data_IF_020081106609
#
_entry.id   IF_020081106609
#
_cell.length_a   1.000
_cell.length_b   1.000
_cell.length_c   1.000
_cell.angle_alpha   90.00
_cell.angle_beta   90.00
_cell.angle_gamma   90.00
#
_symmetry.space_group_name_H-M   'P 1'
#
loop_
_entity.id
_entity.type
_entity.pdbx_description
1 polymer ?
#
# COMPACT_ATOMS: atom_id res chain seq x y z
N UNK A 1 48.84 -59.55 -32.03
CA UNK A 1 47.67 -59.06 -32.09
C UNK A 1 47.52 -57.90 -31.00
N UNK A 2 47.67 -56.98 -31.62
CA UNK A 2 47.32 -55.48 -31.15
C UNK A 2 46.31 -54.74 -31.82
N UNK A 3 45.39 -54.35 -31.10
CA UNK A 3 44.12 -53.38 -32.16
C UNK A 3 44.42 -52.47 -31.40
N UNK A 4 44.75 -51.38 -32.67
CA UNK A 4 45.20 -49.84 -32.63
C UNK A 4 43.94 -49.75 -32.66
N UNK A 5 43.55 -48.85 -31.19
CA UNK A 5 42.30 -48.31 -30.78
C UNK A 5 42.49 -47.09 -32.13
N UNK A 6 41.52 -47.00 -32.90
CA UNK A 6 41.15 -45.49 -33.88
C UNK A 6 40.70 -44.43 -32.99
N UNK A 7 41.70 -43.57 -33.29
CA UNK A 7 41.53 -41.93 -32.54
C UNK A 7 40.26 -41.65 -32.91
N UNK A 8 38.92 -41.52 -32.18
CA UNK A 8 37.39 -41.04 -33.13
C UNK A 8 37.39 -39.79 -33.11
N UNK A 9 37.30 -39.39 -34.53
CA UNK A 9 37.25 -38.44 -34.95
C UNK A 9 35.93 -37.72 -34.45
N UNK A 10 35.58 -37.00 -33.32
CA UNK A 10 34.57 -36.45 -33.22
C UNK A 10 33.68 -35.78 -34.62
N UNK A 11 32.51 -36.11 -34.90
CA UNK A 11 31.85 -35.23 -36.04
C UNK A 11 31.77 -34.12 -35.55
N UNK A 12 32.21 -33.45 -37.15
CA UNK A 12 32.21 -32.04 -37.41
C UNK A 12 31.23 -31.19 -36.83
N UNK A 13 30.02 -31.83 -36.39
CA UNK A 13 29.23 -31.45 -35.98
C UNK A 13 29.42 -30.87 -34.40
N UNK A 14 29.83 -32.09 -33.75
CA UNK A 14 30.12 -32.52 -31.91
C UNK A 14 31.49 -31.29 -32.10
N UNK A 15 32.31 -30.88 -32.95
CA UNK A 15 33.12 -30.02 -32.64
C UNK A 15 32.74 -28.61 -32.87
N UNK A 16 31.74 -28.31 -33.84
CA UNK A 16 31.02 -26.87 -33.90
C UNK A 16 30.46 -26.34 -32.81
N UNK A 17 29.46 -27.68 -32.49
CA UNK A 17 28.65 -27.69 -31.60
C UNK A 17 29.30 -27.43 -30.45
N UNK A 18 30.69 -27.82 -29.93
CA UNK A 18 31.09 -27.75 -28.56
C UNK A 18 31.82 -26.18 -28.61
N UNK A 19 32.59 -25.33 -29.85
CA UNK A 19 32.71 -24.63 -30.12
C UNK A 19 31.91 -23.07 -29.76
N UNK A 20 30.73 -23.50 -30.44
CA UNK A 20 29.32 -22.44 -30.42
C UNK A 20 28.59 -22.79 -29.08
N UNK A 21 28.81 -23.30 -28.24
CA UNK A 21 27.86 -24.24 -27.18
C UNK A 21 27.23 -22.61 -26.17
N UNK A 22 28.58 -21.67 -25.98
CA UNK A 22 28.28 -20.31 -24.85
C UNK A 22 27.02 -19.66 -25.54
N UNK A 23 27.33 -19.83 -27.16
CA UNK A 23 26.50 -18.80 -27.89
C UNK A 23 24.99 -19.09 -27.71
N UNK A 24 25.06 -20.57 -28.30
CA UNK A 24 23.63 -21.72 -28.14
C UNK A 24 23.18 -21.56 -27.06
N UNK A 25 23.85 -21.48 -25.48
CA UNK A 25 23.01 -21.94 -23.87
C UNK A 25 22.33 -20.82 -23.94
N UNK A 26 22.07 -19.71 -24.42
CA UNK A 26 21.03 -18.88 -24.20
C UNK A 26 20.15 -19.17 -24.82
N UNK A 27 19.64 -19.19 -26.32
CA UNK A 27 18.34 -19.24 -26.72
C UNK A 27 17.98 -20.68 -26.44
N UNK A 28 18.81 -21.97 -25.81
CA UNK A 28 18.45 -23.53 -24.90
C UNK A 28 17.02 -22.67 -24.17
N UNK A 29 18.35 -22.07 -22.81
CA UNK A 29 17.60 -21.68 -21.78
C UNK A 29 16.50 -20.94 -21.85
N UNK A 30 16.22 -19.74 -23.00
CA UNK A 30 15.16 -19.00 -23.56
C UNK A 30 13.61 -20.23 -23.91
N UNK A 31 14.28 -21.11 -24.81
CA UNK A 31 12.90 -22.53 -25.45
C UNK A 31 12.73 -23.08 -24.23
N UNK A 32 14.08 -23.42 -23.20
CA UNK A 32 13.60 -24.24 -21.96
C UNK A 32 12.48 -23.39 -21.02
N UNK A 33 13.06 -22.11 -20.74
CA UNK A 33 11.90 -21.23 -20.38
C UNK A 33 10.63 -21.28 -21.05
N UNK A 34 10.24 -20.93 -21.88
CA UNK A 34 9.02 -20.50 -22.82
C UNK A 34 8.23 -22.51 -22.45
N UNK A 35 8.98 -23.20 -22.82
CA UNK A 35 8.38 -24.65 -22.67
C UNK A 35 7.56 -24.72 -21.30
N UNK A 36 8.26 -24.66 -20.05
CA UNK A 36 7.66 -24.38 -18.97
C UNK A 36 6.48 -23.48 -18.82
N UNK A 37 6.66 -22.24 -19.48
CA UNK A 37 5.90 -21.58 -18.97
C UNK A 37 4.45 -21.79 -19.73
N UNK A 38 4.14 -22.44 -21.08
CA UNK A 38 3.33 -22.64 -21.52
C UNK A 38 3.42 -24.09 -20.72
N UNK A 39 3.68 -24.76 -20.15
CA UNK A 39 3.00 -26.14 -19.29
C UNK A 39 2.51 -25.23 -18.21
N UNK A 40 2.94 -24.60 -17.34
CA UNK A 40 2.47 -23.96 -16.38
C UNK A 40 1.01 -23.26 -16.34
N UNK A 41 0.99 -22.56 -17.48
CA UNK A 41 -0.05 -21.85 -17.88
C UNK A 41 -1.49 -22.58 -18.50
N UNK A 42 -0.82 -24.25 -19.15
CA UNK A 42 -1.71 -25.22 -19.24
C UNK A 42 -2.14 -25.98 -18.29
N UNK A 43 -1.23 -26.27 -17.16
CA UNK A 43 -1.93 -26.58 -16.20
C UNK A 43 -2.73 -25.67 -15.39
N UNK A 44 -2.31 -24.58 -14.92
CA UNK A 44 -3.27 -23.10 -14.09
C UNK A 44 -5.04 -23.42 -15.06
N UNK A 45 -4.77 -23.19 -16.27
CA UNK A 45 -6.33 -22.98 -17.31
C UNK A 45 -6.79 -24.39 -16.89
N UNK A 46 -6.36 -25.30 -16.48
CA UNK A 46 -7.23 -26.73 -16.08
C UNK A 46 -7.52 -26.94 -14.83
N UNK A 47 -7.14 -25.82 -13.81
CA UNK A 47 -6.97 -26.34 -12.12
C UNK A 47 -6.32 -27.05 -11.77
N UNK A 48 -4.82 -27.38 -12.10
CA UNK A 48 -3.81 -28.32 -11.54
C UNK A 48 -3.11 -27.21 -11.19
N UNK A 49 -3.49 -26.28 -10.47
CA UNK A 49 -2.47 -25.67 -9.55
C UNK A 49 -1.10 -26.12 -9.48
N UNK A 50 -0.86 -27.35 -8.61
CA UNK A 50 0.35 -28.18 -8.00
C UNK A 50 1.44 -27.95 -9.19
N UNK A 51 0.41 -28.34 -10.05
CA UNK A 51 1.24 -28.98 -11.61
C UNK A 51 1.74 -27.61 -12.06
N UNK A 52 0.99 -26.17 -12.18
CA UNK A 52 1.31 -25.35 -12.47
C UNK A 52 2.43 -24.99 -11.89
N UNK A 53 2.29 -24.77 -10.32
CA UNK A 53 3.69 -24.13 -9.50
C UNK A 53 4.71 -24.87 -9.42
N UNK A 54 5.05 -25.71 -9.68
CA UNK A 54 6.30 -26.47 -10.23
C UNK A 54 6.74 -25.92 -11.58
N UNK A 55 6.02 -26.17 -12.88
CA UNK A 55 6.75 -25.47 -14.46
C UNK A 55 6.91 -23.89 -14.15
N UNK A 56 5.79 -23.16 -13.22
CA UNK A 56 6.70 -21.79 -13.00
C UNK A 56 7.67 -21.68 -12.04
N UNK A 57 7.64 -22.13 -11.06
CA UNK A 57 9.49 -22.41 -10.58
C UNK A 57 10.58 -22.58 -11.38
N UNK A 58 10.09 -23.49 -12.06
CA UNK A 58 11.25 -23.74 -13.08
C UNK A 58 11.47 -22.33 -14.45
N UNK A 59 10.80 -22.36 -14.65
CA UNK A 59 10.57 -20.88 -15.62
C UNK A 59 10.97 -19.84 -14.99
N UNK A 60 10.81 -19.41 -13.54
CA UNK A 60 11.29 -18.14 -13.04
C UNK A 60 12.88 -18.56 -12.39
N UNK A 61 13.50 -19.81 -12.35
CA UNK A 61 14.40 -20.23 -12.23
C UNK A 61 15.95 -20.03 -13.20
N UNK A 62 14.79 -20.28 -14.76
CA UNK A 62 15.93 -20.34 -16.24
C UNK A 62 16.10 -18.73 -16.22
N UNK A 63 14.78 -17.95 -16.09
CA UNK A 63 14.58 -16.90 -16.43
C UNK A 63 15.90 -15.70 -15.62
N UNK A 64 15.55 -15.95 -14.33
CA UNK A 64 16.38 -15.49 -13.22
C UNK A 64 17.67 -15.70 -14.05
N UNK A 65 18.32 -17.08 -14.26
CA UNK A 65 19.66 -17.25 -14.63
C UNK A 65 20.00 -16.65 -16.19
N UNK A 66 19.14 -16.46 -17.04
CA UNK A 66 19.48 -15.16 -18.27
C UNK A 66 19.60 -14.28 -17.69
N UNK A 67 19.01 -13.44 -16.17
CA UNK A 67 19.06 -12.04 -15.90
C UNK A 67 17.91 -11.45 -16.89
N UNK A 68 17.16 -12.35 -17.09
CA UNK A 68 15.29 -11.46 -18.01
C UNK A 68 14.80 -10.94 -16.34
N UNK A 69 14.94 -10.34 -15.45
CA UNK A 69 14.16 -9.80 -14.58
C UNK A 69 13.04 -9.51 -15.16
N UNK A 70 12.91 -8.62 -15.58
CA UNK A 70 11.41 -8.35 -15.71
C UNK A 70 10.59 -9.93 -15.54
N UNK A 71 10.57 -10.71 -17.17
CA UNK A 71 9.94 -12.18 -17.12
C UNK A 71 10.00 -13.11 -15.84
N UNK A 72 11.28 -12.56 -14.90
CA UNK A 72 11.32 -13.60 -13.69
C UNK A 72 10.16 -12.79 -12.75
N UNK A 73 9.89 -11.99 -12.81
CA UNK A 73 9.14 -11.16 -11.71
C UNK A 73 7.55 -11.36 -12.41
N UNK A 74 7.03 -11.14 -13.63
CA UNK A 74 5.86 -11.97 -13.58
C UNK A 74 5.44 -13.14 -13.86
N UNK A 75 6.46 -14.21 -14.11
CA UNK A 75 6.44 -15.71 -13.50
C UNK A 75 6.20 -15.74 -12.31
N UNK A 76 6.93 -14.87 -11.37
CA UNK A 76 7.15 -15.11 -10.23
C UNK A 76 5.67 -14.70 -9.19
N UNK A 77 5.00 -13.30 -10.14
CA UNK A 77 3.79 -13.24 -9.75
C UNK A 77 2.77 -14.85 -9.85
N UNK A 78 2.53 -15.29 -10.87
CA UNK A 78 1.94 -16.17 -11.59
C UNK A 78 1.97 -17.60 -10.57
N UNK A 79 3.29 -17.53 -9.94
CA UNK A 79 3.75 -18.55 -9.28
C UNK A 79 2.98 -18.27 -7.86
N UNK A 80 2.89 -17.15 -7.43
CA UNK A 80 2.48 -16.88 -6.28
C UNK A 80 1.18 -17.32 -6.28
N UNK A 81 0.38 -16.54 -7.32
CA UNK A 81 -1.24 -16.72 -7.66
C UNK A 81 -1.45 -18.35 -7.93
N UNK A 82 -0.99 -19.03 -8.50
CA UNK A 82 -1.09 -20.46 -8.90
C UNK A 82 -0.99 -21.40 -7.16
N UNK A 83 0.32 -20.89 -6.47
CA UNK A 83 0.66 -21.61 -5.36
C UNK A 83 -0.85 -21.18 -3.95
N UNK A 84 -1.03 -19.53 -3.60
CA UNK A 84 -2.43 -19.35 -3.34
C UNK A 84 -3.72 -20.50 -3.83
N UNK A 85 -3.88 -20.61 -5.08
CA UNK A 85 -5.04 -21.56 -5.34
C UNK A 85 -5.01 -23.12 -4.98
N UNK A 86 -3.41 -22.95 -5.24
CA UNK A 86 -3.17 -24.76 -4.60
C UNK A 86 -3.32 -24.90 -3.17
N UNK A 87 -3.57 -23.41 -2.51
CA UNK A 87 -3.38 -23.93 -1.03
C UNK A 87 -2.31 -24.13 -0.30
N UNK A 88 -1.30 -23.84 -1.03
CA UNK A 88 0.25 -22.98 -0.14
C UNK A 88 0.27 -22.12 -0.53
N UNK A 89 -0.46 -21.80 0.79
CA UNK A 89 0.19 -20.60 1.62
C UNK A 89 1.63 -19.72 1.32
N UNK A 90 2.56 -20.78 2.13
CA UNK A 90 3.62 -20.67 2.48
C UNK A 90 4.58 -20.13 1.29
N UNK A 91 4.60 -20.78 0.04
CA UNK A 91 5.04 -20.31 -1.20
C UNK A 91 4.57 -19.20 -1.79
N UNK A 92 3.15 -19.15 -1.50
CA UNK A 92 2.48 -17.65 -2.15
C UNK A 92 3.13 -16.53 -1.31
N UNK A 93 2.86 -16.28 -0.01
CA UNK A 93 3.59 -15.57 0.70
C UNK A 93 5.36 -15.08 0.06
N UNK A 94 6.01 -16.47 -0.02
CA UNK A 94 7.62 -16.06 -0.19
C UNK A 94 7.59 -15.32 -1.43
N UNK A 95 7.04 -16.02 -2.56
CA UNK A 95 6.94 -15.23 -3.82
C UNK A 95 6.43 -13.74 -3.85
N UNK A 96 4.76 -13.80 -3.08
CA UNK A 96 4.61 -12.45 -3.55
C UNK A 96 5.63 -11.51 -2.83
N UNK A 97 5.93 -11.67 -1.37
CA UNK A 97 6.81 -10.74 -1.09
C UNK A 97 8.30 -10.19 -2.04
N UNK A 98 8.95 -11.17 -3.00
CA UNK A 98 9.60 -11.08 -3.15
C UNK A 98 9.55 -10.05 -4.92
N UNK A 99 7.94 -10.63 -5.04
CA UNK A 99 7.18 -9.39 -5.94
C UNK A 99 7.49 -8.17 -5.84
N UNK A 100 6.72 -7.92 -4.48
CA UNK A 100 6.35 -6.44 -3.72
C UNK A 100 8.21 -5.97 -3.72
N UNK A 101 9.18 -6.42 -3.69
CA UNK A 101 10.35 -5.78 -3.38
C UNK A 101 11.05 -5.69 -4.58
N UNK A 102 10.82 -5.97 -5.67
CA UNK A 102 11.18 -6.17 -6.96
C UNK A 102 10.86 -5.16 -7.54
N UNK A 103 9.08 -5.18 -7.51
CA UNK A 103 8.66 -3.50 -7.93
C UNK A 103 8.62 -2.47 -7.80
N UNK A 104 8.69 -2.56 -6.20
CA UNK A 104 9.43 -1.22 -5.45
C UNK A 104 10.78 -0.76 -5.61
N UNK A 105 11.66 -1.60 -5.90
CA UNK A 105 13.24 -1.27 -6.45
C UNK A 105 12.89 -0.57 -7.91
N UNK A 106 11.92 -0.92 -8.57
CA UNK A 106 11.71 -0.21 -9.83
C UNK A 106 11.26 0.81 -10.28
N UNK A 107 10.39 1.40 -9.21
CA UNK A 107 9.27 2.26 -8.57
C UNK A 107 8.04 2.23 -9.31
N UNK A 108 7.85 0.86 -9.41
CA UNK A 108 6.55 0.62 -10.24
C UNK A 108 5.50 -0.11 -9.37
N UNK A 109 4.72 0.96 -8.86
CA UNK A 109 3.55 1.13 -7.78
C UNK A 109 2.44 0.12 -7.73
N UNK A 110 1.70 0.06 -9.16
CA UNK A 110 1.03 -0.62 -9.56
C UNK A 110 1.29 -2.37 -9.24
N UNK A 111 2.33 -2.65 -9.99
CA UNK A 111 3.18 -3.75 -9.74
C UNK A 111 3.47 -4.58 -8.13
N UNK A 112 3.75 -3.58 -7.69
CA UNK A 112 4.17 -3.84 -5.94
C UNK A 112 2.81 -3.86 -5.55
N UNK A 113 1.58 -3.44 -5.58
CA UNK A 113 0.20 -3.52 -5.18
C UNK A 113 -0.36 -4.34 -5.56
N UNK A 114 -0.49 -4.96 -6.79
CA UNK A 114 -0.82 -6.90 -7.40
C UNK A 114 -0.46 -7.64 -6.43
N UNK A 115 0.76 -7.31 -5.64
CA UNK A 115 1.59 -8.56 -4.96
C UNK A 115 1.26 -8.49 -3.53
N UNK A 116 1.36 -7.36 -3.66
CA UNK A 116 0.81 -6.43 -2.06
C UNK A 116 -0.63 -7.19 -1.32
N UNK A 117 -1.49 -6.95 -2.37
CA UNK A 117 -2.92 -6.77 -1.70
C UNK A 117 -3.35 -8.56 -1.29
N UNK A 118 -2.62 -9.27 -2.32
CA UNK A 118 -2.96 -10.33 -2.22
C UNK A 118 -2.17 -11.26 -1.01
N UNK A 119 -1.13 -10.58 -0.71
CA UNK A 119 -0.46 -11.05 0.66
C UNK A 119 -0.73 -10.84 1.89
N UNK A 120 -1.65 -9.25 1.61
CA UNK A 120 -2.44 -8.82 3.07
C UNK A 120 -3.60 -9.35 3.14
N UNK A 121 -4.04 -10.22 1.83
CA UNK A 121 -5.27 -11.61 2.41
C UNK A 121 -4.35 -12.70 3.14
N UNK A 122 -3.62 -13.05 2.77
CA UNK A 122 -2.91 -14.07 3.28
C UNK A 122 -2.91 -13.83 4.88
N UNK A 123 -1.88 -12.82 4.65
CA UNK A 123 -1.58 -12.35 6.32
C UNK A 123 -2.64 -12.71 7.40
N UNK A 124 -3.79 -11.77 6.70
CA UNK A 124 -4.77 -11.73 7.78
C UNK A 124 -5.65 -13.10 8.19
N UNK A 125 -5.33 -14.50 6.98
CA UNK A 125 -5.60 -15.29 7.42
C UNK A 125 -4.75 -16.05 8.54
N UNK A 126 -3.46 -16.20 8.06
CA UNK A 126 -2.49 -16.28 9.41
C UNK A 126 -3.05 -15.77 10.49
N UNK A 127 -3.19 -14.17 10.41
CA UNK A 127 -3.92 -13.39 12.23
C UNK A 127 -2.68 -12.91 13.25
N UNK A 128 -1.50 -12.78 12.19
CA UNK A 128 -0.27 -12.15 13.17
C UNK A 128 -0.23 -10.63 12.55
N UNK A 129 -1.08 -10.07 13.32
CA UNK A 129 -1.53 -8.05 13.54
C UNK A 129 -0.06 -7.67 13.34
N UNK A 130 1.06 -8.09 14.10
CA UNK A 130 2.31 -6.78 13.95
C UNK A 130 3.01 -6.98 12.74
N UNK A 131 2.97 -8.58 11.91
CA UNK A 131 2.91 -8.43 10.17
C UNK A 131 2.43 -7.49 9.30
N UNK A 132 0.83 -7.44 9.64
CA UNK A 132 -0.41 -7.10 8.98
C UNK A 132 0.39 -5.45 8.94
N UNK A 133 0.35 -5.05 10.09
CA UNK A 133 0.64 -3.85 10.55
C UNK A 133 1.85 -3.34 9.48
N UNK A 134 2.91 -4.30 9.44
CA UNK A 134 4.32 -3.90 8.85
C UNK A 134 3.95 -3.86 7.58
N UNK A 135 3.34 -4.89 6.80
CA UNK A 135 3.20 -4.77 5.13
C UNK A 135 2.16 -3.60 4.88
N UNK A 136 0.96 -3.21 5.75
CA UNK A 136 0.44 -2.23 5.39
C UNK A 136 1.72 -0.73 5.59
N UNK A 137 2.35 -0.87 6.41
CA UNK A 137 3.37 0.02 6.37
C UNK A 137 4.15 0.14 5.22
N UNK A 138 4.40 -0.80 4.26
CA UNK A 138 4.83 -0.99 2.92
C UNK A 138 3.89 -0.71 1.60
N UNK A 139 1.91 -1.09 2.03
CA UNK A 139 1.33 -0.54 0.92
C UNK A 139 1.47 1.41 0.96
N UNK A 140 1.53 1.53 1.94
CA UNK A 140 1.27 3.44 2.29
C UNK A 140 2.65 3.88 2.05
N UNK A 141 3.97 3.04 1.85
CA UNK A 141 5.10 3.90 1.53
C UNK A 141 5.09 4.01 -0.17
N UNK A 142 4.41 2.75 -0.77
CA UNK A 142 4.19 2.68 -1.95
C UNK A 142 3.41 3.98 -2.69
N UNK A 143 2.02 3.99 -1.83
CA UNK A 143 1.06 5.20 -2.49
C UNK A 143 1.83 6.21 -2.54
N UNK A 144 2.66 6.14 -0.91
CA UNK A 144 3.41 7.99 -0.83
C UNK A 144 4.43 8.36 -1.88
N UNK A 145 5.20 6.97 -2.49
CA UNK A 145 5.97 7.31 -3.63
C UNK A 145 5.49 7.14 -5.44
N UNK A 146 4.33 6.50 -5.69
CA UNK A 146 3.84 6.48 -6.85
C UNK A 146 3.56 7.43 -7.38
N UNK A 147 4.07 7.67 -8.48
CA UNK A 147 3.99 9.12 -9.54
C UNK A 147 2.29 9.34 -9.29
N UNK A 148 2.13 10.49 -10.09
CA UNK A 148 1.09 11.36 -10.36
C UNK A 148 -0.13 10.49 -11.27
N UNK A 149 -0.84 10.16 -10.85
CA UNK A 149 -1.73 9.21 -11.75
C UNK A 149 -1.58 7.77 -12.35
N UNK A 150 -0.16 7.38 -11.34
CA UNK A 150 0.57 5.94 -11.72
C UNK A 150 -0.62 4.99 -10.87
N UNK A 151 -0.97 5.07 -9.34
CA UNK A 151 -2.26 4.16 -9.24
C UNK A 151 -3.45 5.39 -8.93
N UNK A 152 -4.68 4.57 -9.70
CA UNK A 152 -5.93 5.48 -9.74
C UNK A 152 -6.04 5.84 -7.80
N UNK A 153 -6.89 6.88 -8.30
CA UNK A 153 -7.77 7.56 -7.12
C UNK A 153 -8.45 6.16 -6.67
N UNK A 154 -9.04 5.67 -7.28
CA UNK A 154 -10.11 4.54 -6.46
C UNK A 154 -9.49 3.97 -5.77
N UNK A 155 -8.04 2.79 -6.80
CA UNK A 155 -7.32 1.81 -5.99
C UNK A 155 -7.07 2.73 -4.56
N UNK A 156 -6.24 3.70 -4.60
CA UNK A 156 -5.63 4.70 -3.02
C UNK A 156 -6.87 4.52 -2.58
N UNK A 157 -8.02 4.52 -2.54
CA UNK A 157 -9.07 5.25 -1.82
C UNK A 157 -9.11 3.91 -1.02
N UNK A 158 -9.24 2.65 -1.98
CA UNK A 158 -10.13 1.85 -1.21
C UNK A 158 -8.75 1.02 -0.64
N UNK A 159 -7.47 0.79 -1.20
CA UNK A 159 -6.74 0.67 0.49
C UNK A 159 -6.74 1.59 1.29
N UNK A 160 -6.68 3.00 1.63
CA UNK A 160 -6.89 3.60 2.21
C UNK A 160 -7.31 3.11 3.79
N UNK A 161 -8.70 2.85 2.99
CA UNK A 161 -10.25 2.79 3.87
C UNK A 161 -10.33 1.33 4.07
N UNK A 162 -9.48 0.44 3.44
CA UNK A 162 -9.04 -1.28 3.78
C UNK A 162 -8.22 -1.06 5.15
N UNK A 163 -7.04 -0.17 4.77
CA UNK A 163 -6.26 0.36 6.18
C UNK A 163 -6.55 0.90 7.35
N UNK A 164 -7.50 1.49 7.02
CA UNK A 164 -8.76 2.54 8.03
C UNK A 164 -9.50 1.49 8.88
N UNK A 165 -9.86 -0.11 8.01
CA UNK A 165 -10.98 -0.81 8.68
C UNK A 165 -9.91 -1.93 9.89
N UNK A 166 -8.74 -2.33 8.99
CA UNK A 166 -7.79 -3.13 9.54
C UNK A 166 -6.95 -3.00 10.38
N UNK A 167 -6.62 -1.74 10.13
CA UNK A 167 -5.42 -1.49 11.51
C UNK A 167 -5.87 -0.06 12.37
N UNK A 168 -5.89 -0.24 13.67
CA UNK A 168 -6.79 -0.39 15.00
C UNK A 168 -5.88 -0.43 16.07
N UNK A 169 -4.48 0.82 15.50
CA UNK A 169 -3.43 1.42 16.69
C UNK A 169 -2.99 2.78 16.64
N UNK A 170 -2.12 2.56 17.79
CA UNK A 170 -1.97 3.71 18.07
C UNK A 170 -0.98 4.75 16.86
N UNK A 171 -0.53 4.13 16.40
CA UNK A 171 0.57 4.80 15.24
C UNK A 171 -0.54 4.95 13.61
N UNK A 172 -1.78 4.41 13.70
CA UNK A 172 -2.52 4.66 12.56
C UNK A 172 -3.28 5.91 12.90
N UNK A 173 -3.60 6.55 13.69
CA UNK A 173 -3.92 8.14 13.91
C UNK A 173 -3.37 9.22 12.91
N UNK A 174 -1.62 9.07 13.03
CA UNK A 174 -1.57 10.28 12.72
C UNK A 174 -1.26 10.11 11.19
N UNK A 175 -1.52 9.09 10.41
CA UNK A 175 -1.72 8.10 9.20
C UNK A 175 -2.73 8.97 8.63
N UNK A 176 -4.00 8.05 9.14
CA UNK A 176 -5.37 8.67 8.56
C UNK A 176 -5.60 9.79 9.18
N UNK A 177 -5.44 10.59 10.12
CA UNK A 177 -5.49 12.19 9.57
C UNK A 177 -4.84 13.06 9.11
N UNK A 178 -3.76 12.59 8.59
CA UNK A 178 -2.98 13.28 7.42
C UNK A 178 -3.74 12.96 5.77
N UNK A 179 -4.03 11.56 6.01
CA UNK A 179 -5.10 11.34 4.74
C UNK A 179 -6.16 11.97 4.59
N UNK A 180 -7.00 12.37 5.95
CA UNK A 180 -8.06 12.68 5.94
C UNK A 180 -8.08 14.30 5.58
N UNK A 181 -6.95 15.23 6.29
CA UNK A 181 -7.01 16.81 6.06
C UNK A 181 -6.23 16.50 4.29
N UNK A 182 -5.35 16.17 3.27
CA UNK A 182 -5.47 16.05 1.87
C UNK A 182 -6.66 15.71 1.23
N UNK A 183 -7.51 14.65 1.45
CA UNK A 183 -8.89 14.71 1.06
C UNK A 183 -10.25 15.94 1.54
N UNK A 184 -10.10 16.50 2.59
CA UNK A 184 -10.69 17.65 2.43
C UNK A 184 -9.89 18.96 2.04
N UNK A 185 -8.80 19.10 1.75
CA UNK A 185 -8.25 19.95 1.01
C UNK A 185 -8.05 19.68 -0.56
N UNK A 186 -8.42 18.58 -1.33
CA UNK A 186 -9.47 18.09 -2.31
C UNK A 186 -10.39 18.36 -2.84
N UNK A 187 -11.29 19.04 -1.30
CA UNK A 187 -12.50 18.97 -1.82
C UNK A 187 -13.16 17.46 -1.90
N UNK A 188 -12.76 16.49 -1.54
CA UNK A 188 -13.40 15.05 -1.33
C UNK A 188 -13.64 14.84 0.21
N UNK A 189 -14.75 15.92 0.05
CA UNK A 189 -15.68 16.14 1.91
C UNK A 189 -16.11 14.76 2.19
N UNK A 190 -16.44 14.08 1.80
CA UNK A 190 -17.32 12.62 2.30
C UNK A 190 -16.20 11.76 2.64
N UNK A 191 -14.90 11.27 1.88
CA UNK A 191 -14.21 10.53 2.12
C UNK A 191 -13.03 11.00 3.12
N UNK A 192 -12.88 12.46 3.47
CA UNK A 192 -12.19 13.13 4.06
C UNK A 192 -13.01 12.78 5.66
N UNK A 193 -14.05 13.07 5.63
CA UNK A 193 -14.76 12.75 7.09
C UNK A 193 -14.97 11.56 7.45
N UNK A 194 -15.03 10.30 6.36
CA UNK A 194 -15.15 8.87 6.83
C UNK A 194 -13.69 8.77 7.68
N UNK A 195 -12.06 9.60 6.96
CA UNK A 195 -10.90 9.19 7.69
C UNK A 195 -10.95 10.23 8.77
N UNK A 196 -11.58 10.97 9.26
CA UNK A 196 -11.78 11.99 10.62
C UNK A 196 -12.08 11.06 11.65
N UNK A 197 -13.51 10.33 10.82
CA UNK A 197 -14.43 9.04 11.72
C UNK A 197 -13.14 8.11 12.02
N UNK A 198 -12.63 7.34 10.92
CA UNK A 198 -11.70 6.62 11.39
C UNK A 198 -10.33 6.82 12.65
N UNK A 199 -10.27 8.20 12.31
CA UNK A 199 -8.81 8.48 13.28
C UNK A 199 -9.54 9.00 14.65
N UNK A 200 -11.20 9.32 14.53
CA UNK A 200 -11.64 9.70 16.10
C UNK A 200 -11.90 8.36 17.27
N UNK A 201 -12.38 6.96 16.36
CA UNK A 201 -12.28 6.02 16.84
C UNK A 201 -11.04 4.98 17.41
N UNK A 202 -9.82 6.17 17.16
CA UNK A 202 -8.43 5.41 17.65
C UNK A 202 -8.54 6.01 18.93
N UNK A 203 -8.87 7.45 19.72
CA UNK A 203 -9.13 7.51 21.02
C UNK A 203 -9.22 6.57 21.71
N UNK A 204 -9.99 5.43 21.71
CA UNK A 204 -9.84 4.17 23.03
C UNK A 204 -8.87 3.66 23.03
N UNK A 205 -7.42 3.52 21.90
CA UNK A 205 -6.36 1.98 21.33
C UNK A 205 -5.13 3.98 21.93
N UNK A 206 -5.13 4.91 21.54
CA UNK A 206 -4.13 6.04 21.77
C UNK A 206 -4.26 6.62 23.24
N UNK A 207 -3.16 6.16 23.44
CA UNK A 207 -2.64 6.90 25.15
C UNK A 207 -2.56 8.15 25.14
N UNK A 208 -3.31 8.96 26.12
CA UNK A 208 -3.47 10.24 26.12
C UNK A 208 -1.64 10.70 26.45
N UNK A 209 -0.39 10.49 26.45
CA UNK A 209 0.80 10.78 27.03
C UNK A 209 1.51 11.08 25.78
N UNK A 210 1.00 10.47 24.81
CA UNK A 210 1.47 10.55 23.55
C UNK A 210 1.11 11.22 22.15
N UNK A 211 2.36 11.84 21.44
CA UNK A 211 1.69 12.69 20.52
C UNK A 211 0.67 12.62 19.87
N UNK A 212 0.22 11.80 19.14
CA UNK A 212 -0.78 11.06 18.48
C UNK A 212 -1.91 11.69 19.22
N UNK A 213 -2.17 11.24 20.40
CA UNK A 213 -3.56 12.01 21.17
C UNK A 213 -3.88 13.32 20.19
N UNK A 214 -2.66 14.37 19.96
CA UNK A 214 -3.06 15.73 19.44
C UNK A 214 -3.79 15.21 18.49
N UNK A 215 -3.95 14.63 17.46
CA UNK A 215 -4.48 14.13 16.34
C UNK A 215 -5.88 13.44 16.19
N UNK A 216 -6.07 13.10 17.51
CA UNK A 216 -7.01 12.52 17.53
C UNK A 216 -8.02 13.41 17.72
N UNK A 217 -7.96 14.17 19.23
CA UNK A 217 -8.37 15.56 19.49
C UNK A 217 -8.81 16.38 18.23
N UNK A 218 -8.17 16.42 17.43
CA UNK A 218 -8.10 17.63 16.35
C UNK A 218 -9.12 16.57 15.15
N UNK A 219 -8.66 15.63 14.81
CA UNK A 219 -9.78 14.56 14.54
C UNK A 219 -11.87 14.62 14.56
N UNK A 220 -11.36 14.97 16.19
CA UNK A 220 -12.62 14.71 17.10
C UNK A 220 -13.31 16.51 16.77
N UNK A 221 -12.35 17.18 17.02
CA UNK A 221 -13.14 18.91 16.09
C UNK A 221 -13.14 19.03 15.11
N UNK A 222 -12.52 18.06 14.04
CA UNK A 222 -12.98 18.39 12.75
C UNK A 222 -14.28 17.82 12.32
N UNK A 223 -14.49 16.41 12.43
CA UNK A 223 -15.35 15.41 12.59
C UNK A 223 -16.85 16.39 12.97
N UNK A 224 -16.78 17.05 14.22
CA UNK A 224 -18.14 18.06 14.40
C UNK A 224 -18.07 19.06 13.44
N UNK A 225 -17.09 20.15 12.95
CA UNK A 225 -17.17 21.06 11.92
C UNK A 225 -17.90 20.80 11.19
N UNK A 226 -17.01 19.82 10.32
CA UNK A 226 -17.79 18.97 9.08
C UNK A 226 -19.07 18.46 9.20
N UNK A 227 -19.28 18.20 10.10
CA UNK A 227 -20.83 17.35 10.07
C UNK A 227 -22.34 18.23 10.74
N UNK A 228 -21.59 19.74 11.03
CA UNK A 228 -22.11 20.65 11.28
C UNK A 228 -22.70 21.27 9.79
N UNK A 229 -21.55 21.18 9.39
CA UNK A 229 -21.71 21.91 7.38
C UNK A 229 -22.78 21.12 6.60
N UNK A 230 -22.32 19.79 7.00
CA UNK A 230 -22.96 18.64 5.70
C UNK A 230 -24.02 18.18 6.38
N UNK A 231 -24.45 18.98 7.60
CA UNK A 231 -26.18 18.60 7.95
C UNK A 231 -25.84 16.81 8.63
N UNK A 232 -25.05 16.58 8.94
CA UNK A 232 -24.43 14.66 9.28
C UNK A 232 -24.76 14.97 11.16
N UNK A 233 -25.31 13.60 11.15
CA UNK A 233 -25.14 13.66 12.45
C UNK A 233 -24.21 12.53 13.14
N UNK A 234 -23.68 13.33 14.19
CA UNK A 234 -22.51 13.05 14.95
C UNK A 234 -22.61 12.71 16.42
N UNK A 235 -22.45 12.34 17.47
CA UNK A 235 -22.02 12.61 18.85
C UNK A 235 -21.12 13.80 19.54
N UNK A 236 -21.86 15.42 18.82
CA UNK A 236 -21.72 16.09 19.13
C UNK A 236 -21.12 16.51 20.44
N UNK A 237 -22.00 16.16 21.38
CA UNK A 237 -21.81 16.89 22.87
C UNK A 237 -20.59 15.91 23.39
N UNK A 238 -20.88 14.89 23.06
CA UNK A 238 -19.99 13.76 23.81
C UNK A 238 -18.08 13.82 23.07
N UNK A 239 -18.17 14.09 22.08
CA UNK A 239 -16.93 14.45 21.26
C UNK A 239 -16.47 15.76 21.83
N UNK A 240 -17.12 16.72 21.82
CA UNK A 240 -16.36 18.11 22.17
C UNK A 240 -16.44 17.91 23.58
N UNK A 241 -17.30 17.63 24.59
CA UNK A 241 -16.97 17.04 25.88
C UNK A 241 -15.45 16.33 26.69
N UNK A 242 -14.98 15.56 25.47
CA UNK A 242 -14.03 14.99 25.70
C UNK A 242 -12.92 15.97 25.20
N UNK A 243 -13.02 16.29 24.32
CA UNK A 243 -12.21 17.26 23.83
C UNK A 243 -11.88 18.11 24.31
N UNK A 244 -12.86 18.79 25.30
CA UNK A 244 -12.68 19.79 26.56
C UNK A 244 -11.54 19.84 27.63
N UNK A 245 -11.63 18.56 28.20
CA UNK A 245 -10.90 18.13 29.34
C UNK A 245 -9.32 17.54 28.62
N UNK A 246 -9.44 18.02 27.28
CA UNK A 246 -7.64 17.81 26.69
C UNK A 246 -7.07 19.07 25.93
N UNK A 247 -8.41 19.73 26.06
CA UNK A 247 -7.90 20.73 25.28
C UNK A 247 -6.63 21.58 25.21
N UNK A 248 -5.61 22.01 26.12
CA UNK A 248 -4.26 22.09 26.44
C UNK A 248 -3.39 21.45 25.45
N UNK A 249 -3.75 20.61 24.73
CA UNK A 249 -3.05 19.29 23.81
C UNK A 249 -3.20 20.01 22.44
N UNK A 250 -4.34 20.73 22.20
CA UNK A 250 -4.78 20.77 20.94
C UNK A 250 -3.90 22.35 19.80
N UNK A 251 -3.29 21.73 18.65
CA UNK A 251 -2.93 22.96 17.89
C UNK A 251 -3.39 24.29 18.22
N UNK A 252 -3.07 25.30 17.39
CA UNK A 252 -3.79 26.77 17.46
C UNK A 252 -4.90 26.49 16.83
N UNK A 253 -4.96 26.33 15.18
CA UNK A 253 -5.91 25.74 14.58
C UNK A 253 -6.85 24.98 14.33
N UNK A 254 -6.92 23.63 15.73
CA UNK A 254 -7.52 22.59 16.49
C UNK A 254 -8.04 23.70 17.46
N UNK A 255 -8.17 24.59 17.81
CA UNK A 255 -7.88 25.36 19.27
C UNK A 255 -9.22 26.35 19.20
N UNK A 256 -8.76 26.89 17.93
CA UNK A 256 -9.41 28.31 17.39
C UNK A 256 -11.41 27.77 16.90
N UNK A 257 -11.02 25.82 16.02
CA UNK A 257 -12.29 25.43 15.95
C UNK A 257 -13.01 24.94 16.77
N UNK A 258 -12.35 24.30 18.05
CA UNK A 258 -13.00 24.06 19.17
C UNK A 258 -13.65 25.09 20.06
N UNK A 259 -13.06 26.50 19.93
CA UNK A 259 -13.56 27.35 20.99
C UNK A 259 -15.09 27.71 20.24
N UNK A 260 -15.10 27.61 19.05
CA UNK A 260 -16.25 27.84 17.93
C UNK A 260 -17.20 27.04 18.24
N UNK A 261 -17.04 26.42 18.23
CA UNK A 261 -17.76 24.75 18.18
C UNK A 261 -18.63 24.52 19.73
N UNK A 262 -17.56 25.09 20.42
CA UNK A 262 -18.05 24.53 22.36
C UNK A 262 -18.31 25.69 22.81
N UNK A 263 -18.07 27.22 22.57
CA UNK A 263 -18.08 28.24 23.37
C UNK A 263 -19.52 29.07 22.71
N UNK A 264 -19.32 29.14 21.30
CA UNK A 264 -19.79 29.45 19.98
C UNK A 264 -19.06 31.34 19.57
N UNK A 265 -18.17 31.09 19.92
CA UNK A 265 -16.83 32.28 19.30
C UNK A 265 -15.55 32.03 19.52
N UNK A 266 -14.71 32.25 18.41
CA UNK A 266 -13.46 32.43 18.90
C UNK A 266 -12.89 34.01 18.00
N UNK A 267 -11.95 33.68 19.14
CA UNK A 267 -11.02 35.56 18.68
C UNK A 267 -10.24 35.15 17.66
N UNK A 268 -10.09 34.00 16.73
CA UNK A 268 -9.23 33.49 15.74
C UNK A 268 -9.86 33.82 14.25
N UNK A 269 -9.42 35.04 13.26
CA UNK A 269 -9.91 35.45 12.15
C UNK A 269 -9.67 33.69 11.19
N UNK A 270 -10.73 33.66 10.76
CA UNK A 270 -10.21 32.10 10.15
C UNK A 270 -9.16 32.69 8.73
N UNK A 271 -9.39 33.74 7.82
CA UNK A 271 -8.10 34.30 7.07
C UNK A 271 -6.99 33.89 7.63
N UNK A 272 -6.91 34.34 8.59
CA UNK A 272 -5.65 34.25 9.44
C UNK A 272 -5.16 32.57 9.44
N UNK A 273 -5.65 31.79 9.11
CA UNK A 273 -5.12 30.42 9.27
C UNK A 273 -4.70 29.92 7.50
N UNK A 274 -5.95 30.25 7.06
CA UNK A 274 -5.99 30.05 5.37
C UNK A 274 -4.59 30.65 4.58
N UNK A 275 -3.75 30.32 4.21
CA UNK A 275 -2.60 30.33 3.34
C UNK A 275 -2.72 30.15 2.42
N UNK A 276 -3.60 29.52 1.85
CA UNK A 276 -3.79 29.54 0.11
C UNK A 276 -2.88 27.92 -0.13
N UNK A 277 -3.08 27.06 0.61
CA UNK A 277 -2.56 25.88 0.49
C UNK A 277 -3.23 25.19 -0.49
N UNK A 278 -2.95 23.94 -1.19
CA UNK A 278 -3.96 23.71 -2.13
C UNK A 278 -2.92 21.82 -1.92
N UNK A 279 -4.48 20.75 -2.49
CA UNK A 279 -4.06 19.32 -2.33
C UNK A 279 -2.37 19.07 -3.23
N UNK A 280 -2.44 19.90 -4.21
CA UNK A 280 -0.79 19.65 -4.79
C UNK A 280 0.30 20.31 -3.94
N UNK A 281 -0.01 20.71 -3.42
CA UNK A 281 1.02 21.25 -2.42
C UNK A 281 2.35 20.58 -1.36
N UNK A 282 3.28 20.62 -1.30
CA UNK A 282 4.29 19.92 -0.32
C UNK A 282 4.41 20.98 0.80
N UNK A 283 3.54 20.87 1.31
CA UNK A 283 3.09 21.29 3.02
C UNK A 283 3.33 20.56 4.27
N UNK A 284 3.65 21.02 5.27
CA UNK A 284 3.92 20.23 6.94
C UNK A 284 1.98 20.11 6.86
N UNK A 285 1.78 18.81 7.72
CA UNK A 285 0.97 18.09 8.59
C UNK A 285 0.20 19.58 9.01
N UNK A 286 0.82 20.40 9.79
CA UNK A 286 0.12 21.41 10.45
C UNK A 286 -0.52 22.63 9.41
N UNK A 287 0.04 22.58 8.27
CA UNK A 287 -0.32 24.22 7.93
C UNK A 287 -1.60 23.45 7.04
N UNK A 288 -1.32 22.28 6.45
CA UNK A 288 -2.73 21.36 5.90
C UNK A 288 -3.94 21.40 6.95
N UNK A 289 -3.83 21.43 8.47
CA UNK A 289 -4.61 21.39 9.03
C UNK A 289 -5.06 22.94 9.54
N UNK A 290 -4.01 23.96 9.58
CA UNK A 290 -4.26 25.13 9.35
C UNK A 290 -5.81 25.59 8.19
N UNK A 291 -5.08 25.13 7.54
CA UNK A 291 -5.81 25.70 5.84
C UNK A 291 -7.20 25.02 5.95
N UNK A 292 -7.41 23.48 6.71
CA UNK A 292 -8.74 22.97 6.21
C UNK A 292 -9.68 23.56 7.84
N UNK A 293 -9.25 23.80 8.72
CA UNK A 293 -9.88 24.25 9.68
C UNK A 293 -10.53 25.55 9.52
N UNK A 294 -9.18 26.47 8.53
CA UNK A 294 -9.67 27.71 8.46
C UNK A 294 -10.61 27.85 7.64
N UNK A 295 -10.69 26.71 6.63
CA UNK A 295 -11.91 26.79 5.45
C UNK A 295 -12.98 26.52 6.39
N UNK A 296 -13.18 25.42 7.85
CA UNK A 296 -14.32 24.88 7.98
C UNK A 296 -14.97 26.32 9.56
N UNK A 297 -14.23 27.23 10.09
CA UNK A 297 -14.44 28.18 10.21
C UNK A 297 -15.23 29.23 9.51
N UNK A 298 -14.73 29.39 8.56
CA UNK A 298 -15.31 30.37 7.45
C UNK A 298 -16.71 29.81 6.76
N UNK A 299 -16.76 28.69 6.95
CA UNK A 299 -18.22 28.38 6.53
C UNK A 299 -19.70 28.39 7.71
N UNK A 300 -19.13 28.22 9.25
CA UNK A 300 -19.66 28.00 9.82
C UNK A 300 -20.38 29.24 10.45
N UNK A 301 -19.18 30.36 9.95
CA UNK A 301 -19.78 31.99 10.27
C UNK A 301 -20.76 32.58 10.03
#
# INVERSE_FOLDING_TARGET
>A
MSTKEAPGSGSRLDEWLGENFDQLLPWKRRAEAFYYEKRAQSAENSGDYETAVEYYDRAVSVRGRLGEREKSVDLGLRLARAARQSGDLGTARKHYERVVELHARQEDANGALDALEPLLDILQEDGNDAEIAQWWGHALMILGKAEPGEVSEKRRNDLIQRYADEIHSEDSAGRLYGFALNRLLADEDESGAELLDATWERRDVVREQVGQFRVVLAAGVGRVAHAEIAGRDVDREETLAFVADHRQRLSDAATALFEYLYDGETDTDPDDLRSGIGPQNEAELRDVEAEVFGRFLAELD
#
